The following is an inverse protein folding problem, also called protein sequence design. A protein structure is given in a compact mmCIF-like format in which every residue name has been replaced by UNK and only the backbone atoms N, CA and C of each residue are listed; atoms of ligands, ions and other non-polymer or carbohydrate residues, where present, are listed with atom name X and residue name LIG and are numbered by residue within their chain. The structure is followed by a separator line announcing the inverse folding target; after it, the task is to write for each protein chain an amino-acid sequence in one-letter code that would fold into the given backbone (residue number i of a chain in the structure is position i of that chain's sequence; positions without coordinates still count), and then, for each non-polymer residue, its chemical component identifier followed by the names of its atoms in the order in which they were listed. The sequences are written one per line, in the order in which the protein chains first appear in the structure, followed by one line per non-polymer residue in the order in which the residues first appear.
data_IF_658159133146
#
_entry.id   IF_658159133146
#
_cell.length_a   1.000
_cell.length_b   1.000
_cell.length_c   1.000
_cell.angle_alpha   90.00
_cell.angle_beta   90.00
_cell.angle_gamma   90.00
#
_symmetry.space_group_name_H-M   'P 1'
#
loop_
_entity.id
_entity.type
_entity.pdbx_description
1 polymer ?
#
# COMPACT_ATOMS: atom_id res chain seq x y z
N UNK A 1 8.51 12.96 22.35
CA UNK A 1 9.08 14.80 21.59
C UNK A 1 10.18 14.33 22.38
N UNK A 2 11.52 14.58 21.92
CA UNK A 2 12.71 14.69 23.16
C UNK A 2 12.62 16.30 23.83
N UNK A 3 12.15 16.77 23.02
CA UNK A 3 11.91 18.00 24.19
C UNK A 3 11.03 18.28 25.56
N UNK A 4 9.74 17.67 24.88
CA UNK A 4 8.73 16.86 26.65
C UNK A 4 9.85 16.24 27.54
N UNK A 5 10.49 15.12 26.69
CA UNK A 5 11.39 14.66 27.77
C UNK A 5 12.46 15.27 28.73
N UNK A 6 13.09 15.97 27.63
CA UNK A 6 14.09 16.89 28.22
C UNK A 6 13.34 17.80 29.70
N UNK A 7 12.68 18.85 29.37
CA UNK A 7 11.54 19.86 30.39
C UNK A 7 10.77 19.28 31.05
N UNK A 8 10.22 18.26 31.18
CA UNK A 8 9.64 17.46 31.79
C UNK A 8 9.68 16.05 31.88
N UNK A 9 10.46 15.75 32.77
CA UNK A 9 11.18 14.02 32.93
C UNK A 9 10.68 13.51 33.68
N UNK A 10 10.19 13.56 34.52
CA UNK A 10 9.32 13.29 35.59
C UNK A 10 7.19 13.64 35.55
N UNK A 11 6.67 14.61 34.86
CA UNK A 11 5.49 14.91 35.05
C UNK A 11 4.69 15.22 33.84
N UNK A 12 3.80 15.31 33.79
CA UNK A 12 2.86 15.04 32.39
C UNK A 12 3.11 16.52 31.86
N UNK A 13 3.79 16.70 30.45
CA UNK A 13 3.70 17.87 30.21
C UNK A 13 2.63 18.66 29.80
N UNK A 14 1.64 18.23 29.57
CA UNK A 14 -0.13 19.03 28.86
C UNK A 14 -0.75 19.83 30.41
N UNK A 15 -1.09 20.81 30.01
CA UNK A 15 -1.35 21.76 30.64
C UNK A 15 -0.34 22.80 31.85
N UNK A 16 0.93 22.65 31.56
CA UNK A 16 2.41 23.23 31.87
C UNK A 16 2.59 24.35 31.34
N UNK A 17 3.36 25.14 31.97
CA UNK A 17 3.63 26.60 31.72
C UNK A 17 5.19 26.39 31.21
N UNK A 18 5.73 26.51 29.73
CA UNK A 18 7.05 26.40 29.52
C UNK A 18 7.48 28.13 29.12
N UNK A 19 8.45 28.28 29.70
CA UNK A 19 8.44 29.57 29.69
C UNK A 19 9.94 29.81 28.03
N UNK A 20 9.58 30.86 27.04
CA UNK A 20 10.81 31.13 26.40
C UNK A 20 11.21 32.46 26.23
N UNK A 21 12.09 32.75 26.56
CA UNK A 21 12.48 34.12 26.86
C UNK A 21 11.88 34.81 27.79
N UNK A 22 11.08 36.05 27.71
CA UNK A 22 10.48 36.57 28.45
C UNK A 22 8.58 36.02 28.44
N UNK A 23 8.92 35.03 28.05
CA UNK A 23 7.27 34.68 27.80
C UNK A 23 6.61 33.38 28.45
N UNK A 24 5.78 33.72 29.05
CA UNK A 24 5.52 32.05 29.70
C UNK A 24 4.08 31.49 28.46
N UNK A 25 4.21 30.37 28.15
CA UNK A 25 3.73 29.78 27.01
C UNK A 25 3.08 27.94 27.84
N UNK A 26 1.85 28.08 27.46
CA UNK A 26 0.91 26.92 27.93
C UNK A 26 1.03 25.75 26.87
N UNK A 27 1.99 24.73 27.27
CA UNK A 27 1.77 23.12 26.62
C UNK A 27 0.31 22.84 26.68
N UNK A 28 -0.24 22.80 25.05
CA UNK A 28 -1.44 22.01 25.06
C UNK A 28 -1.35 20.83 24.15
N UNK A 29 -0.58 20.23 23.86
CA UNK A 29 -0.16 19.24 23.18
C UNK A 29 1.61 18.59 22.74
N UNK A 30 1.69 17.25 23.01
CA UNK A 30 2.83 16.55 22.44
C UNK A 30 2.99 15.88 21.32
N UNK A 31 3.87 16.17 19.91
CA UNK A 31 3.41 15.26 19.01
C UNK A 31 4.46 14.26 19.29
N UNK A 32 3.83 13.31 18.30
CA UNK A 32 4.99 11.88 18.07
C UNK A 32 5.91 12.03 17.78
N UNK A 33 6.70 11.17 18.03
CA UNK A 33 8.48 11.21 17.40
C UNK A 33 7.97 11.15 16.23
N UNK A 34 8.73 12.09 15.23
CA UNK A 34 8.78 11.89 13.78
C UNK A 34 9.79 11.07 13.44
N UNK A 35 10.00 10.17 12.65
CA UNK A 35 11.13 9.50 12.41
C UNK A 35 11.50 10.40 11.21
N UNK A 36 13.16 10.28 10.59
CA UNK A 36 13.72 10.54 9.49
C UNK A 36 13.25 10.67 8.10
N UNK A 37 12.12 9.65 8.06
CA UNK A 37 11.60 9.62 6.95
C UNK A 37 9.86 10.76 7.19
N UNK A 38 9.80 11.11 7.97
CA UNK A 38 8.60 11.84 8.42
C UNK A 38 8.66 13.32 8.06
N UNK A 39 9.74 13.93 8.12
CA UNK A 39 10.39 15.46 8.17
C UNK A 39 11.62 15.39 7.02
N UNK A 40 10.86 14.46 5.78
CA UNK A 40 11.94 14.22 4.38
C UNK A 40 12.05 15.72 4.10
N UNK A 41 11.69 17.10 4.21
CA UNK A 41 12.22 18.36 3.85
C UNK A 41 13.32 18.73 4.89
N UNK A 42 13.11 18.55 6.31
CA UNK A 42 13.78 19.24 7.01
C UNK A 42 15.10 18.14 7.44
N UNK A 43 15.11 17.31 6.94
CA UNK A 43 16.28 16.18 7.21
C UNK A 43 16.99 16.64 5.89
N UNK A 44 16.89 17.01 5.04
CA UNK A 44 17.50 17.96 3.77
C UNK A 44 18.38 18.71 4.20
N UNK A 45 17.58 19.56 5.07
CA UNK A 45 18.00 20.89 6.10
C UNK A 45 19.30 20.25 6.94
N UNK A 46 19.44 18.93 7.67
CA UNK A 46 19.83 18.81 8.65
C UNK A 46 18.87 19.07 10.25
N UNK A 47 17.64 19.18 10.18
CA UNK A 47 16.92 19.61 11.15
C UNK A 47 16.65 18.57 11.70
N UNK A 48 16.12 18.36 12.90
CA UNK A 48 15.92 17.28 13.99
C UNK A 48 14.64 17.96 13.97
N UNK A 49 13.12 17.36 13.83
CA UNK A 49 12.20 18.18 14.15
C UNK A 49 11.57 17.83 15.61
N UNK A 50 12.25 16.45 15.93
CA UNK A 50 11.88 15.95 17.38
C UNK A 50 12.11 17.23 18.66
N UNK A 51 13.16 18.08 18.12
CA UNK A 51 13.73 19.02 19.25
C UNK A 51 12.99 20.38 19.12
N UNK A 52 11.84 20.49 17.90
CA UNK A 52 11.29 21.77 18.07
C UNK A 52 9.91 22.20 18.61
N UNK A 53 9.66 23.23 18.84
CA UNK A 53 8.53 23.70 20.14
C UNK A 53 7.41 24.47 19.06
N UNK A 54 6.68 23.96 18.71
CA UNK A 54 5.63 24.47 17.48
C UNK A 54 4.79 25.53 18.43
N UNK A 55 4.32 26.57 17.71
CA UNK A 55 3.32 27.95 18.03
C UNK A 55 2.56 28.63 16.91
N UNK A 56 1.43 28.39 17.42
CA UNK A 56 0.35 28.99 16.48
C UNK A 56 1.67 30.22 15.63
N UNK A 57 1.65 30.74 14.36
CA UNK A 57 1.85 31.70 14.17
C UNK A 57 1.84 33.03 14.78
N UNK A 58 0.50 33.57 14.51
CA UNK A 58 -0.44 34.59 15.19
C UNK A 58 -0.22 34.52 16.88
N UNK A 59 0.18 33.66 17.90
CA UNK A 59 0.39 33.86 19.34
C UNK A 59 1.99 34.24 18.99
N UNK A 60 2.81 33.90 17.93
CA UNK A 60 4.35 34.19 18.03
C UNK A 60 4.33 35.41 17.46
N UNK A 61 3.75 35.88 16.61
CA UNK A 61 3.78 37.16 16.04
C UNK A 61 3.27 38.13 17.41
N UNK A 62 2.15 38.13 17.92
CA UNK A 62 1.56 38.75 19.38
C UNK A 62 2.72 38.76 20.35
N UNK A 63 3.14 37.59 20.74
CA UNK A 63 4.21 37.48 21.48
C UNK A 63 5.59 38.23 21.93
N UNK A 64 6.15 37.81 20.81
CA UNK A 64 7.45 38.36 20.59
C UNK A 64 8.04 39.52 19.35
N UNK A 65 6.57 39.85 18.42
CA UNK A 65 6.74 40.97 17.63
C UNK A 65 7.56 40.44 16.32
N UNK A 66 8.00 41.23 15.75
CA UNK A 66 8.39 41.08 14.05
C UNK A 66 9.79 41.32 14.86
N UNK A 67 10.30 42.31 15.61
CA UNK A 67 11.88 41.98 15.92
C UNK A 67 12.23 41.50 16.96
N UNK A 68 13.10 41.10 17.65
CA UNK A 68 13.87 40.10 18.79
C UNK A 68 14.82 40.10 19.50
N UNK A 69 15.60 41.16 20.46
CA UNK A 69 16.30 41.69 20.44
C UNK A 69 16.86 40.80 21.81
N UNK A 70 17.94 39.82 21.73
CA UNK A 70 18.88 39.29 22.90
C UNK A 70 19.78 40.35 23.25
N UNK A 71 19.80 39.80 24.82
CA UNK A 71 21.09 41.20 25.14
C UNK A 71 22.10 39.86 26.08
N UNK A 72 22.92 39.00 25.38
CA UNK A 72 24.01 38.01 26.72
C UNK A 72 25.01 39.04 27.20
N UNK A 73 25.56 38.84 27.84
CA UNK A 73 26.93 39.64 28.47
C UNK A 73 27.84 40.18 27.69
N UNK A 74 27.73 41.32 27.29
CA UNK A 74 28.85 41.93 26.55
C UNK A 74 28.64 41.92 24.61
N UNK A 75 27.10 41.23 23.99
CA UNK A 75 26.52 41.18 22.97
C UNK A 75 25.25 41.37 23.00
N UNK A 76 24.46 42.70 22.22
CA UNK A 76 23.37 42.79 21.55
C UNK A 76 22.96 42.82 20.01
N UNK A 77 22.27 41.63 20.24
CA UNK A 77 21.71 41.22 19.08
C UNK A 77 20.15 41.56 18.48
N UNK A 78 20.02 42.36 17.44
CA UNK A 78 18.59 42.59 17.13
C UNK A 78 18.37 41.69 15.87
N UNK A 79 17.06 40.53 16.08
CA UNK A 79 17.07 40.06 15.00
C UNK A 79 15.32 40.36 13.97
N UNK A 80 15.44 40.31 12.83
CA UNK A 80 14.15 40.50 12.23
C UNK A 80 13.38 38.73 12.14
N UNK A 81 12.14 38.99 12.47
CA UNK A 81 11.79 37.39 12.39
C UNK A 81 11.16 37.59 11.17
N UNK A 82 11.67 37.04 9.90
CA UNK A 82 11.07 36.43 8.57
C UNK A 82 10.47 35.29 8.62
N UNK A 83 9.96 35.17 7.45
CA UNK A 83 9.08 33.73 7.23
C UNK A 83 10.35 32.65 6.77
N UNK A 84 10.89 32.05 7.27
CA UNK A 84 12.00 31.13 6.63
C UNK A 84 11.57 29.86 5.81
N UNK A 85 10.55 29.10 6.43
CA UNK A 85 9.90 28.50 5.12
C UNK A 85 8.95 28.46 5.19
N UNK A 86 7.65 27.58 3.63
CA UNK A 86 6.53 27.14 4.17
C UNK A 86 6.27 25.88 3.33
N UNK A 87 5.74 25.29 4.38
CA UNK A 87 5.35 23.84 3.62
C UNK A 87 4.14 23.69 2.68
N UNK A 88 4.03 23.39 1.67
CA UNK A 88 3.13 23.20 0.41
C UNK A 88 3.00 21.40 0.09
N UNK A 89 1.81 21.54 0.68
CA UNK A 89 1.15 19.87 0.53
C UNK A 89 0.28 19.96 -0.76
N UNK A 90 0.93 18.94 -1.97
CA UNK A 90 -0.11 18.86 -2.92
C UNK A 90 -0.75 16.97 -3.01
N UNK A 91 -1.89 17.03 -3.37
CA UNK A 91 -2.79 16.03 -3.61
C UNK A 91 -2.25 14.92 -3.94
N UNK A 92 -1.87 15.33 -5.51
CA UNK A 92 -1.50 14.30 -6.08
C UNK A 92 0.21 14.00 -6.08
N UNK A 93 0.61 13.01 -5.45
CA UNK A 93 2.28 12.56 -6.02
C UNK A 93 2.71 12.98 -6.87
N UNK A 94 2.00 12.48 -8.60
CA UNK A 94 2.24 12.57 -9.93
C UNK A 94 2.64 14.08 -10.04
N UNK A 95 1.89 14.76 -9.52
CA UNK A 95 2.20 16.22 -9.72
C UNK A 95 2.67 16.96 -9.25
N UNK A 96 3.70 16.46 -8.28
CA UNK A 96 4.26 17.46 -7.58
C UNK A 96 5.35 18.23 -8.27
N UNK A 97 5.84 17.04 -9.46
CA UNK A 97 7.18 17.92 -10.18
C UNK A 97 6.30 19.00 -10.74
N UNK A 98 5.22 19.42 -11.26
CA UNK A 98 4.30 19.98 -12.09
C UNK A 98 4.08 21.33 -11.39
N UNK A 99 3.71 21.10 -10.36
CA UNK A 99 3.28 22.22 -9.40
C UNK A 99 4.36 23.13 -8.72
N UNK A 100 5.62 22.11 -8.28
CA UNK A 100 6.72 23.14 -7.86
C UNK A 100 7.07 23.74 -8.89
N UNK A 101 7.28 23.43 -10.25
CA UNK A 101 7.56 24.17 -11.78
C UNK A 101 6.40 25.67 -11.63
N UNK A 102 5.17 25.12 -11.06
CA UNK A 102 4.15 26.47 -11.09
C UNK A 102 4.78 27.33 -9.84
N UNK A 103 4.70 27.22 -8.45
CA UNK A 103 5.02 27.34 -7.80
C UNK A 103 6.60 28.04 -7.99
N UNK A 104 8.09 27.67 -8.93
CA UNK A 104 8.76 28.03 -9.22
C UNK A 104 8.56 29.32 -9.94
N UNK A 105 7.82 29.41 -11.04
CA UNK A 105 7.25 30.50 -12.14
C UNK A 105 6.36 31.29 -11.66
N UNK A 106 5.45 31.56 -10.40
CA UNK A 106 4.98 32.31 -9.59
C UNK A 106 5.39 33.27 -8.68
N UNK A 107 6.60 32.34 -8.38
CA UNK A 107 7.54 33.11 -7.26
C UNK A 107 8.45 34.06 -8.10
N UNK A 108 9.02 33.66 -9.48
CA UNK A 108 9.88 34.18 -9.97
C UNK A 108 8.88 35.69 -10.71
N UNK A 109 7.94 35.53 -11.10
CA UNK A 109 7.23 37.02 -11.57
C UNK A 109 6.43 37.26 -10.73
N UNK A 110 6.02 37.06 -9.51
CA UNK A 110 4.93 37.76 -8.26
C UNK A 110 6.61 38.48 -7.59
N UNK A 111 7.63 38.09 -7.41
CA UNK A 111 8.76 38.29 -7.05
C UNK A 111 10.03 38.32 -7.42
N UNK A 112 10.08 39.63 -8.31
CA UNK A 112 11.21 39.88 -9.14
C UNK A 112 12.41 40.77 -7.94
N UNK A 113 13.38 39.72 -8.33
CA UNK A 113 14.60 40.20 -7.51
C UNK A 113 14.76 39.59 -5.98
N UNK A 114 13.95 38.94 -5.59
CA UNK A 114 14.11 37.94 -4.87
C UNK A 114 15.22 36.70 -5.21
N UNK A 115 16.34 36.50 -4.71
CA UNK A 115 16.95 35.61 -5.17
C UNK A 115 17.14 33.92 -4.07
N UNK A 116 16.81 34.64 -2.65
CA UNK A 116 16.74 33.79 -1.77
C UNK A 116 15.59 32.73 -1.62
N UNK A 117 14.73 32.85 -2.32
CA UNK A 117 14.02 31.93 -2.25
C UNK A 117 14.54 30.45 -2.80
N UNK A 118 14.64 29.34 -2.05
CA UNK A 118 14.73 27.43 -2.42
C UNK A 118 13.70 27.10 -2.33
N UNK A 119 13.23 26.47 -3.50
CA UNK A 119 12.20 25.37 -3.29
C UNK A 119 13.16 24.02 -3.25
N UNK A 120 12.46 23.27 -2.50
CA UNK A 120 13.12 22.31 -1.79
C UNK A 120 11.84 20.77 -2.31
N UNK A 121 12.18 20.20 -3.37
CA UNK A 121 11.18 19.15 -3.50
C UNK A 121 12.28 18.27 -3.47
N UNK A 122 11.38 16.73 -2.20
CA UNK A 122 12.06 15.56 -2.22
C UNK A 122 11.79 14.57 -3.64
N UNK A 123 12.28 14.91 -4.12
CA UNK A 123 12.04 14.31 -5.50
C UNK A 123 12.81 12.55 -5.59
N UNK A 124 13.60 12.71 -4.86
CA UNK A 124 15.06 11.32 -4.79
C UNK A 124 13.65 10.52 -3.86
N UNK A 125 12.90 11.02 -2.60
CA UNK A 125 12.44 10.28 -2.10
C UNK A 125 10.96 9.58 -2.48
N UNK A 126 10.30 10.71 -3.38
CA UNK A 126 9.35 10.26 -3.87
C UNK A 126 9.69 9.54 -5.11
N UNK A 127 11.06 9.46 -5.83
CA UNK A 127 11.26 8.27 -7.13
C UNK A 127 11.76 6.68 -6.25
N UNK A 128 12.45 6.28 -5.09
CA UNK A 128 12.45 5.65 -4.23
C UNK A 128 11.18 4.92 -3.99
N UNK A 129 10.57 5.97 -2.98
CA UNK A 129 9.06 5.20 -2.49
C UNK A 129 8.57 4.35 -3.90
N UNK A 130 8.57 5.12 -5.17
CA UNK A 130 7.92 4.66 -6.34
C UNK A 130 9.05 3.70 -6.67
N UNK A 131 9.84 3.34 -7.24
CA UNK A 131 10.83 2.82 -7.20
C UNK A 131 10.19 1.18 -6.40
N UNK A 132 10.31 1.29 -5.19
CA UNK A 132 9.85 0.45 -3.62
C UNK A 132 8.72 0.07 -4.09
N UNK A 133 7.71 0.06 -4.52
CA UNK A 133 6.16 0.08 -4.72
C UNK A 133 6.23 -0.95 -6.03
N UNK A 134 7.04 -0.07 -7.04
CA UNK A 134 6.54 -0.87 -8.12
C UNK A 134 7.63 -2.57 -8.44
N UNK A 135 8.72 -2.11 -7.65
CA UNK A 135 8.93 -3.63 -7.45
C UNK A 135 8.25 -4.69 -6.41
N UNK A 136 7.77 -4.22 -5.21
CA UNK A 136 7.00 -4.69 -4.65
C UNK A 136 5.55 -5.55 -5.51
N UNK A 137 5.31 -4.62 -6.19
CA UNK A 137 4.27 -4.53 -6.97
C UNK A 137 4.46 -6.18 -8.46
N UNK A 138 5.97 -6.06 -8.46
CA UNK A 138 6.25 -6.74 -9.64
C UNK A 138 6.33 -8.66 -8.97
N UNK A 139 7.07 -8.56 -7.52
CA UNK A 139 7.32 -9.69 -6.51
C UNK A 139 6.22 -9.50 -6.71
N UNK A 140 5.25 -9.22 -5.74
CA UNK A 140 3.60 -10.03 -5.92
C UNK A 140 2.76 -10.95 -7.05
N UNK A 141 3.00 -9.84 -8.10
CA UNK A 141 2.13 -10.57 -9.57
C UNK A 141 2.94 -11.88 -9.81
N UNK A 142 4.44 -12.02 -9.91
CA UNK A 142 5.38 -12.85 -9.69
C UNK A 142 4.82 -14.26 -9.22
N UNK A 143 4.43 -14.20 -7.85
CA UNK A 143 4.36 -15.00 -6.61
C UNK A 143 2.59 -15.22 -7.18
N UNK A 144 1.73 -14.57 -7.46
CA UNK A 144 0.55 -14.87 -7.61
C UNK A 144 0.49 -15.23 -8.97
N UNK A 145 1.33 -15.21 -9.71
CA UNK A 145 0.93 -16.18 -11.31
C UNK A 145 1.90 -17.18 -11.07
N UNK A 146 3.33 -17.26 -10.31
CA UNK A 146 3.32 -19.09 -10.04
C UNK A 146 1.73 -19.94 -9.30
N UNK A 147 1.41 -18.94 -8.07
CA UNK A 147 1.17 -19.61 -7.19
C UNK A 147 -0.62 -20.50 -8.51
N UNK A 148 -0.94 -19.50 -9.50
CA UNK A 148 -1.92 -19.77 -10.50
C UNK A 148 -1.99 -20.73 -11.09
N UNK A 149 -0.36 -20.72 -11.64
CA UNK A 149 0.02 -22.02 -12.82
C UNK A 149 0.34 -23.52 -11.89
N UNK A 150 0.86 -22.95 -10.64
CA UNK A 150 0.83 -24.20 -9.72
C UNK A 150 -0.82 -24.91 -9.57
N UNK A 151 -1.95 -24.05 -9.18
CA UNK A 151 -3.23 -24.50 -9.33
C UNK A 151 -3.65 -25.11 -10.35
N UNK A 152 -3.69 -24.38 -11.38
CA UNK A 152 -3.56 -24.68 -12.71
C UNK A 152 -3.37 -25.71 -13.21
N UNK A 153 -2.45 -26.24 -12.84
CA UNK A 153 -1.23 -28.03 -13.16
C UNK A 153 -2.01 -28.93 -12.07
N UNK A 154 -2.69 -28.18 -11.07
CA UNK A 154 -3.86 -29.08 -9.75
C UNK A 154 -5.09 -29.41 -10.46
N UNK A 155 -5.75 -28.39 -11.26
CA UNK A 155 -6.83 -28.26 -11.69
C UNK A 155 -7.09 -29.68 -12.85
N UNK A 156 -5.81 -29.15 -13.91
CA UNK A 156 -5.52 -30.22 -14.84
C UNK A 156 -4.98 -31.81 -14.19
N UNK A 157 -4.44 -32.20 -13.33
CA UNK A 157 -4.35 -33.14 -12.80
C UNK A 157 -5.30 -33.63 -12.06
N UNK A 158 -6.07 -33.49 -11.59
CA UNK A 158 -7.60 -34.03 -11.17
C UNK A 158 -8.53 -34.39 -11.80
N UNK A 159 -8.32 -33.52 -13.06
CA UNK A 159 -9.36 -34.05 -14.48
C UNK A 159 -9.15 -34.71 -14.91
N UNK A 160 -7.50 -34.74 -15.34
CA UNK A 160 -7.24 -36.07 -15.95
C UNK A 160 -7.32 -37.26 -15.43
N UNK A 161 -7.22 -37.75 -13.92
CA UNK A 161 -7.39 -38.46 -13.11
C UNK A 161 -8.91 -38.82 -12.80
N UNK A 162 -10.01 -37.97 -12.92
CA UNK A 162 -11.02 -38.12 -13.43
C UNK A 162 -11.90 -38.59 -14.42
N UNK A 163 -11.38 -38.15 -15.62
CA UNK A 163 -11.51 -38.69 -16.97
C UNK A 163 -10.96 -40.26 -17.42
N UNK A 164 -9.52 -40.66 -16.27
CA UNK A 164 -9.31 -41.62 -16.08
C UNK A 164 -10.46 -43.12 -15.67
N UNK A 165 -10.87 -42.24 -14.34
CA UNK A 165 -11.83 -43.04 -13.49
C UNK A 165 -13.41 -43.38 -14.30
N UNK A 166 -13.84 -42.53 -14.96
CA UNK A 166 -14.82 -42.13 -15.80
C UNK A 166 -14.83 -42.97 -17.09
N UNK A 167 -13.96 -42.88 -17.69
CA UNK A 167 -13.03 -44.03 -18.88
C UNK A 167 -14.06 -44.99 -19.56
N UNK A 168 -14.88 -45.81 -18.68
CA UNK A 168 -16.12 -46.51 -19.26
C UNK A 168 -17.50 -45.97 -18.94
N UNK A 169 -17.77 -44.88 -18.31
CA UNK A 169 -18.94 -44.08 -18.64
C UNK A 169 -19.00 -43.39 -20.00
N UNK A 170 -17.46 -42.89 -20.27
CA UNK A 170 -17.23 -41.57 -21.96
C UNK A 170 -17.59 -42.84 -22.89
N UNK A 171 -16.96 -43.76 -22.59
CA UNK A 171 -17.10 -45.05 -23.89
C UNK A 171 -18.46 -45.47 -23.92
N UNK A 172 -19.23 -45.89 -22.96
CA UNK A 172 -20.65 -45.77 -23.40
C UNK A 172 -21.51 -44.94 -23.82
N UNK A 173 -21.24 -43.34 -23.24
CA UNK A 173 -21.83 -42.62 -24.44
C UNK A 173 -21.32 -42.18 -25.73
N UNK A 174 -20.02 -42.27 -25.96
CA UNK A 174 -19.46 -42.44 -26.95
C UNK A 174 -20.04 -43.61 -28.35
N UNK A 175 -20.42 -44.71 -27.78
CA UNK A 175 -20.63 -46.23 -28.43
C UNK A 175 -22.51 -46.22 -28.92
N UNK A 176 -23.10 -45.07 -27.58
CA UNK A 176 -24.67 -44.58 -28.55
C UNK A 176 -24.27 -43.59 -29.21
N UNK A 177 -23.50 -42.64 -29.27
CA UNK A 177 -23.76 -42.09 -30.74
C UNK A 177 -22.95 -40.47 -30.21
N UNK A 178 -22.77 -40.30 -28.71
CA UNK A 178 -22.00 -39.14 -28.49
C UNK A 178 -21.02 -38.64 -29.41
N UNK A 179 -20.87 -37.36 -29.85
CA UNK A 179 -19.76 -36.85 -30.84
C UNK A 179 -18.67 -36.55 -29.78
N UNK A 180 -17.25 -36.15 -30.26
CA UNK A 180 -16.80 -36.09 -29.36
C UNK A 180 -16.57 -34.52 -28.72
N UNK A 181 -17.10 -33.27 -29.79
CA UNK A 181 -17.90 -32.10 -29.44
C UNK A 181 -19.05 -32.41 -28.14
N UNK A 182 -19.22 -33.14 -27.91
CA UNK A 182 -20.52 -33.36 -26.46
C UNK A 182 -19.76 -33.69 -25.50
N UNK A 183 -18.51 -34.28 -25.25
CA UNK A 183 -17.64 -34.75 -24.54
C UNK A 183 -17.29 -33.71 -24.29
N UNK A 184 -16.01 -33.00 -25.24
CA UNK A 184 -15.60 -32.01 -25.06
C UNK A 184 -15.98 -30.90 -23.71
N UNK A 185 -16.81 -30.50 -24.79
CA UNK A 185 -18.07 -29.28 -24.21
C UNK A 185 -18.85 -29.98 -22.49
N UNK A 186 -18.98 -30.98 -21.95
CA UNK A 186 -19.17 -31.53 -21.11
C UNK A 186 -18.00 -31.37 -20.03
N UNK A 187 -16.65 -31.76 -20.72
CA UNK A 187 -15.63 -31.42 -19.40
C UNK A 187 -14.93 -29.83 -19.64
N UNK A 188 -15.36 -29.37 -20.69
CA UNK A 188 -15.01 -28.04 -20.53
C UNK A 188 -15.70 -27.42 -19.74
N UNK A 189 -17.66 -27.68 -19.69
CA UNK A 189 -18.26 -26.72 -18.62
C UNK A 189 -18.24 -27.23 -17.59
N UNK A 190 -17.54 -28.55 -17.24
CA UNK A 190 -17.14 -29.58 -15.59
C UNK A 190 -16.31 -28.18 -15.49
N UNK A 191 -15.08 -27.89 -15.89
CA UNK A 191 -13.89 -27.16 -15.37
C UNK A 191 -14.11 -25.66 -15.70
N UNK A 192 -15.39 -25.09 -16.16
CA UNK A 192 -15.70 -23.58 -16.17
C UNK A 192 -16.58 -23.64 -14.82
N UNK A 193 -17.10 -24.33 -14.58
CA UNK A 193 -17.96 -24.27 -13.29
C UNK A 193 -17.14 -24.59 -12.06
N UNK A 194 -16.21 -25.58 -12.24
CA UNK A 194 -15.05 -25.79 -10.94
C UNK A 194 -14.57 -24.28 -10.84
N UNK A 195 -13.67 -23.48 -11.91
CA UNK A 195 -13.18 -22.47 -12.12
C UNK A 195 -14.23 -21.51 -11.35
N UNK A 196 -15.21 -21.38 -11.95
CA UNK A 196 -16.03 -20.07 -11.32
C UNK A 196 -15.91 -20.04 -10.07
N UNK A 197 -16.51 -21.72 -9.42
CA UNK A 197 -16.84 -21.32 -7.44
C UNK A 197 -15.81 -21.28 -6.95
N UNK A 198 -14.36 -22.40 -7.98
CA UNK A 198 -13.05 -21.61 -7.05
C UNK A 198 -12.58 -19.98 -6.75
N UNK A 199 -13.31 -19.13 -7.77
CA UNK A 199 -13.08 -18.17 -8.37
C UNK A 199 -13.46 -16.93 -7.09
N UNK A 200 -14.68 -17.23 -7.56
CA UNK A 200 -16.00 -16.71 -6.64
C UNK A 200 -15.76 -17.05 -4.71
N UNK A 201 -14.92 -18.20 -4.44
CA UNK A 201 -14.24 -18.85 -3.53
C UNK A 201 -13.17 -17.74 -3.25
N UNK A 202 -12.66 -17.69 -3.97
CA UNK A 202 -11.34 -16.88 -3.85
C UNK A 202 -11.19 -15.21 -3.36
N UNK A 203 -12.14 -14.84 -4.46
CA UNK A 203 -12.87 -13.20 -4.51
C UNK A 203 -13.09 -13.26 -2.75
N UNK A 204 -13.94 -14.48 -2.27
CA UNK A 204 -14.99 -13.73 -1.10
C UNK A 204 -13.67 -13.88 0.05
N UNK A 205 -12.96 -14.68 -0.21
CA UNK A 205 -11.84 -14.95 1.12
C UNK A 205 -10.64 -13.67 0.79
N UNK A 206 -10.42 -13.29 -0.70
CA UNK A 206 -9.95 -11.94 -0.49
C UNK A 206 -10.59 -10.73 0.18
N UNK A 207 -11.38 -10.60 -0.29
CA UNK A 207 -12.42 -9.43 0.22
C UNK A 207 -12.71 -9.94 2.03
N UNK A 208 -11.75 -10.71 2.08
CA UNK A 208 -13.07 -11.20 3.85
C UNK A 208 -11.52 -10.40 4.36
N UNK A 209 -10.42 -11.26 3.74
CA UNK A 209 -9.24 -10.94 4.82
C UNK A 209 -9.27 -9.28 4.46
N UNK A 210 -9.35 -9.08 3.03
CA UNK A 210 -9.07 -7.28 3.07
C UNK A 210 -9.79 -6.51 4.39
N UNK A 211 -10.78 -6.81 4.59
CA UNK A 211 -11.75 -6.22 5.57
C UNK A 211 -11.44 -6.66 6.87
N UNK A 212 -11.15 -8.04 6.99
CA UNK A 212 -11.02 -8.58 8.26
C UNK A 212 -9.40 -8.01 8.70
N UNK A 213 -8.26 -7.92 8.24
CA UNK A 213 -7.29 -7.59 8.66
C UNK A 213 -7.31 -5.98 9.15
N UNK A 214 -7.89 -4.91 8.96
CA UNK A 214 -7.96 -3.80 9.83
C UNK A 214 -8.26 -4.00 10.87
N UNK A 215 -10.02 -5.23 11.14
CA UNK A 215 -10.06 -5.55 12.32
C UNK A 215 -8.98 -6.43 13.18
N UNK A 216 -8.67 -7.09 12.91
CA UNK A 216 -7.42 -7.88 13.53
C UNK A 216 -6.22 -7.15 14.39
N UNK A 217 -6.00 -6.16 13.56
CA UNK A 217 -4.56 -5.33 13.37
C UNK A 217 -4.43 -5.01 15.17
N UNK A 218 -5.78 -4.07 16.34
CA UNK A 218 -5.55 -4.13 17.39
C UNK A 218 -5.48 -5.41 18.16
N UNK A 219 -5.85 -6.16 17.83
CA UNK A 219 -5.44 -7.60 18.48
C UNK A 219 -4.02 -8.48 18.52
N UNK A 220 -3.64 -8.29 17.53
CA UNK A 220 -2.21 -8.75 16.53
C UNK A 220 -1.02 -7.90 17.37
N UNK A 221 -1.36 -7.19 17.58
CA UNK A 221 -0.47 -5.76 18.37
C UNK A 221 -0.22 -5.89 19.85
N UNK A 222 -1.20 -6.53 20.18
CA UNK A 222 -1.40 -7.34 21.41
C UNK A 222 -0.81 -8.20 22.10
N UNK A 223 -0.32 -9.08 20.87
CA UNK A 223 1.00 -9.98 21.04
C UNK A 223 2.34 -9.45 20.83
N UNK A 224 3.02 -9.45 21.87
CA UNK A 224 4.94 -9.44 22.13
C UNK A 224 5.52 -10.13 21.16
N UNK A 225 4.83 -10.93 20.59
CA UNK A 225 5.82 -11.93 19.16
C UNK A 225 6.11 -10.86 17.88
N UNK A 226 4.78 -10.04 17.24
CA UNK A 226 4.58 -9.45 16.43
C UNK A 226 5.04 -8.00 16.45
N UNK A 227 4.94 -7.58 17.42
CA UNK A 227 5.31 -5.89 17.63
C UNK A 227 6.54 -5.86 17.00
N UNK A 228 7.73 -6.70 17.05
CA UNK A 228 9.02 -6.54 16.68
C UNK A 228 9.05 -6.57 14.79
N UNK A 229 8.14 -6.57 14.37
CA UNK A 229 8.44 -6.75 13.04
C UNK A 229 6.68 -6.40 12.51
N UNK A 230 5.98 -5.94 13.18
CA UNK A 230 4.76 -5.17 12.58
C UNK A 230 4.73 -3.86 13.46
N UNK A 231 5.51 -2.45 13.21
CA UNK A 231 5.25 -1.51 13.75
C UNK A 231 3.76 -1.17 13.68
N UNK A 232 3.30 -1.15 14.75
CA UNK A 232 1.51 0.01 14.91
C UNK A 232 1.04 0.67 13.61
N UNK A 233 2.27 1.36 12.73
CA UNK A 233 1.96 2.22 11.47
C UNK A 233 2.12 1.66 10.37
N UNK A 234 2.05 0.00 10.55
CA UNK A 234 1.42 -0.05 9.37
C UNK A 234 -0.04 -0.57 8.43
N UNK A 235 -0.28 0.86 8.33
CA UNK A 235 -1.84 0.91 8.00
C UNK A 235 -1.63 0.53 6.31
N UNK A 236 -2.10 -0.22 6.16
CA UNK A 236 -2.46 -1.07 4.54
C UNK A 236 -3.65 -0.60 4.56
N UNK A 237 -4.21 0.76 3.98
CA UNK A 237 -5.32 0.89 3.18
C UNK A 237 -5.63 0.14 2.46
N UNK A 238 -6.43 -1.17 2.59
CA UNK A 238 -6.91 -2.19 1.66
C UNK A 238 -7.72 -1.27 1.04
N UNK A 239 -7.78 -0.77 -0.59
CA UNK A 239 -8.40 -0.98 -1.69
C UNK A 239 -8.95 -1.40 -2.44
N UNK A 240 -10.15 -1.89 -2.03
CA UNK A 240 -10.69 -3.27 -3.17
C UNK A 240 -11.67 -2.35 -4.13
N UNK A 241 -11.50 -2.37 -5.07
CA UNK A 241 -11.89 -1.81 -6.44
C UNK A 241 -12.84 -2.66 -7.63
N UNK A 242 -14.01 -2.53 -7.60
CA UNK A 242 -14.62 -3.16 -8.16
C UNK A 242 -13.96 -3.92 -9.70
N UNK A 243 -12.83 -3.31 -10.25
CA UNK A 243 -12.39 -3.92 -11.53
C UNK A 243 -11.37 -4.74 -10.77
N UNK A 244 -10.62 -4.71 -9.94
CA UNK A 244 -9.74 -6.09 -8.99
C UNK A 244 -10.93 -7.05 -8.77
N UNK A 245 -11.61 -7.26 -8.43
CA UNK A 245 -12.55 -8.61 -8.25
C UNK A 245 -12.83 -8.79 -9.99
N UNK A 246 -13.26 -8.47 -10.74
CA UNK A 246 -13.49 -8.23 -12.31
C UNK A 246 -12.27 -9.25 -12.89
N UNK A 247 -10.97 -8.62 -12.58
CA UNK A 247 -10.53 -9.14 -12.83
C UNK A 247 -9.44 -10.18 -12.37
N UNK A 248 -9.72 -10.38 -11.12
CA UNK A 248 -9.17 -11.78 -10.45
C UNK A 248 -10.08 -12.61 -10.88
N UNK A 249 -11.53 -12.29 -10.91
CA UNK A 249 -12.16 -13.87 -10.86
C UNK A 249 -12.54 -14.11 -12.58
N UNK A 250 -11.85 -12.80 -13.98
CA UNK A 250 -11.87 -13.17 -14.63
C UNK A 250 -10.31 -14.04 -15.28
N UNK A 251 -9.21 -13.69 -13.99
CA UNK A 251 -8.29 -14.18 -14.65
C UNK A 251 -8.31 -15.85 -14.34
N UNK A 252 -8.58 -15.98 -12.53
CA UNK A 252 -9.18 -17.56 -12.65
C UNK A 252 -9.79 -18.30 -13.83
N UNK A 253 -10.90 -17.46 -13.91
CA UNK A 253 -11.63 -18.42 -14.98
C UNK A 253 -10.76 -18.59 -16.04
N UNK A 254 -10.01 -17.65 -16.34
CA UNK A 254 -9.46 -17.90 -18.09
C UNK A 254 -8.48 -19.28 -18.17
N UNK A 255 -7.51 -19.41 -16.35
CA UNK A 255 -6.66 -20.19 -16.33
C UNK A 255 -7.41 -22.06 -16.20
N UNK A 256 -8.28 -21.63 -15.11
CA UNK A 256 -9.14 -22.98 -15.28
C UNK A 256 -9.55 -23.58 -16.60
N UNK A 257 -10.20 -22.73 -17.56
CA UNK A 257 -10.68 -23.03 -18.86
C UNK A 257 -9.28 -23.87 -19.57
N UNK A 258 -8.29 -22.81 -19.72
CA UNK A 258 -6.79 -22.81 -20.41
C UNK A 258 -6.49 -24.60 -19.73
N UNK A 259 -6.03 -24.78 -18.88
CA UNK A 259 -5.28 -26.19 -17.96
C UNK A 259 -6.84 -27.41 -18.07
N UNK A 260 -8.30 -26.87 -18.25
CA UNK A 260 -9.15 -27.94 -18.44
C UNK A 260 -9.34 -28.41 -20.22
N UNK A 261 -8.85 -27.21 -20.85
CA UNK A 261 -8.93 -28.01 -22.21
C UNK A 261 -8.32 -28.97 -23.00
N UNK A 262 -6.81 -29.44 -22.02
CA UNK A 262 -5.88 -30.50 -22.70
C UNK A 262 -6.51 -31.88 -21.71
N UNK A 263 -7.30 -32.22 -20.35
CA UNK A 263 -7.74 -33.14 -20.27
C UNK A 263 -9.36 -33.47 -20.83
N UNK A 264 -9.98 -32.38 -21.45
CA UNK A 264 -10.97 -32.09 -21.70
C UNK A 264 -11.08 -32.83 -23.32
N UNK A 265 -10.21 -32.31 -23.86
CA UNK A 265 -9.82 -32.97 -25.51
C UNK A 265 -9.24 -35.09 -25.11
N UNK A 266 -8.67 -34.74 -24.07
CA UNK A 266 -7.91 -36.39 -24.03
C UNK A 266 -9.38 -37.07 -23.61
N UNK A 267 -10.29 -36.93 -22.64
CA UNK A 267 -11.50 -37.48 -22.75
C UNK A 267 -12.59 -37.59 -24.12
N UNK A 268 -12.07 -36.72 -24.90
CA UNK A 268 -13.14 -36.65 -26.49
C UNK A 268 -12.48 -37.49 -27.12
N UNK A 269 -11.27 -38.03 -27.18
CA UNK A 269 -10.31 -39.06 -28.04
C UNK A 269 -10.59 -40.14 -27.64
N UNK A 270 -11.15 -40.89 -26.39
CA UNK A 270 -11.23 -42.22 -26.08
C UNK A 270 -11.75 -43.03 -26.90
N UNK A 271 -10.99 -44.25 -27.28
CA UNK A 271 -12.21 -45.37 -28.30
C UNK A 271 -12.76 -45.97 -27.33
N UNK A 272 -14.11 -45.79 -27.64
CA UNK A 272 -15.27 -46.34 -26.85
C UNK A 272 -15.10 -48.22 -27.20
N UNK A 273 -14.30 -48.80 -28.15
CA UNK A 273 -14.05 -50.46 -28.17
C UNK A 273 -12.41 -50.55 -27.02
N UNK A 274 -11.52 -49.55 -26.84
CA UNK A 274 -11.14 -49.77 -25.50
C UNK A 274 -11.63 -48.89 -24.15
N UNK A 275 -12.50 -48.44 -24.42
CA UNK A 275 -13.09 -47.64 -22.87
C UNK A 275 -13.58 -49.10 -22.43
N UNK A 276 -14.48 -50.07 -23.13
CA UNK A 276 -15.37 -51.18 -23.07
C UNK A 276 -14.70 -52.12 -22.51
N UNK A 277 -13.60 -52.38 -22.95
CA UNK A 277 -12.73 -53.45 -22.63
C UNK A 277 -11.73 -53.71 -21.49
N UNK A 278 -11.82 -52.10 -20.72
CA UNK A 278 -11.31 -51.67 -19.52
C UNK A 278 -12.39 -52.32 -18.34
N UNK A 279 -11.87 -53.17 -17.49
CA UNK A 279 -12.97 -53.93 -16.16
C UNK A 279 -14.12 -52.89 -16.02
#
# INVERSE_FOLDING_TARGET
SKVAEHFFPFDDPLGQNLRIDDKSLTVVGVLSPVGLSGGAGAALIGRDLNLDVHIPFTTARLAFGDIVQRRESGSFSASEVQVEEVYLQVRDRERVGLDAQRVRRTMAVRHPGLEDIQIIVPFELLEQARRVALTWNLVLGFIAGISLLVGGIGIMNIMLASVTERTREIGIRRAVGATRKHILAQFLVETSVLSAIGGLVGVGLGVGVSVGIPLLMPVLAATPVIDRWVSAEFALPTQVTLWSILLSFGVATVIGLVFGIYPAIQASKQDPIVALRHD
#
